data_IF_037568996330
#
_entry.id   IF_037568996330
#
_cell.length_a   1.000
_cell.length_b   1.000
_cell.length_c   1.000
_cell.angle_alpha   90.00
_cell.angle_beta   90.00
_cell.angle_gamma   90.00
#
_symmetry.space_group_name_H-M   'P 1'
#
loop_
_entity.id
_entity.type
_entity.pdbx_description
1 polymer ?
#
# COMPACT_ATOMS: atom_id res chain seq x y z
N UNK A 1 -41.79 -10.86 -11.57
CA UNK A 1 -40.54 -10.39 -10.87
C UNK A 1 -39.90 -11.47 -10.24
N UNK A 2 -38.43 -11.35 -10.15
CA UNK A 2 -37.34 -10.92 -11.34
C UNK A 2 -36.38 -11.73 -11.64
N UNK A 3 -35.72 -11.37 -13.15
CA UNK A 3 -34.69 -11.99 -13.26
C UNK A 3 -33.59 -11.03 -13.22
N UNK A 4 -33.07 -11.06 -11.75
CA UNK A 4 -32.09 -9.91 -11.61
C UNK A 4 -30.84 -10.59 -12.04
N UNK A 5 -30.92 -10.26 -13.63
CA UNK A 5 -29.33 -11.05 -13.49
C UNK A 5 -28.39 -10.59 -13.40
N UNK A 6 -27.02 -10.14 -12.39
CA UNK A 6 -25.96 -9.33 -12.36
C UNK A 6 -25.42 -8.97 -13.29
N UNK A 7 -25.79 -7.97 -14.26
CA UNK A 7 -25.01 -6.90 -15.22
C UNK A 7 -23.38 -7.57 -14.86
N UNK A 8 -22.70 -8.09 -15.86
CA UNK A 8 -20.91 -7.98 -15.74
C UNK A 8 -20.68 -6.61 -15.68
N UNK A 9 -20.78 -6.87 -14.27
CA UNK A 9 -19.83 -5.24 -13.82
C UNK A 9 -18.50 -5.46 -14.36
N UNK A 10 -18.10 -4.41 -14.97
CA UNK A 10 -16.91 -3.74 -15.75
C UNK A 10 -16.05 -4.09 -14.33
N UNK A 11 -15.36 -4.69 -14.31
CA UNK A 11 -14.31 -4.93 -13.31
C UNK A 11 -13.13 -4.12 -14.23
N UNK A 12 -13.19 -3.12 -13.50
CA UNK A 12 -12.03 -2.61 -14.22
C UNK A 12 -10.37 -2.69 -14.35
N UNK A 13 -9.79 -3.33 -15.53
CA UNK A 13 -9.00 -3.54 -15.30
C UNK A 13 -7.74 -3.81 -14.27
N UNK A 14 -6.84 -5.02 -13.22
CA UNK A 14 -6.53 -4.83 -12.30
C UNK A 14 -4.85 -5.04 -12.99
N UNK A 15 -3.84 -4.64 -12.38
CA UNK A 15 -2.44 -4.87 -12.39
C UNK A 15 -1.71 -5.22 -11.31
N UNK A 16 -0.77 -6.18 -11.56
CA UNK A 16 -0.41 -7.33 -10.46
C UNK A 16 0.92 -6.26 -10.37
N UNK A 17 1.31 -5.43 -8.72
CA UNK A 17 2.47 -4.92 -8.65
C UNK A 17 3.46 -5.71 -7.42
N UNK A 18 4.34 -5.46 -7.78
CA UNK A 18 5.17 -5.88 -6.70
C UNK A 18 6.74 -4.95 -6.79
N UNK A 19 6.62 -5.04 -5.34
CA UNK A 19 7.23 -3.54 -5.00
C UNK A 19 8.61 -3.73 -3.71
N UNK A 20 9.45 -3.73 -3.70
CA UNK A 20 10.79 -4.23 -3.18
C UNK A 20 11.74 -2.89 -2.85
N UNK A 21 11.96 -2.95 -0.84
CA UNK A 21 12.16 -2.16 -0.39
C UNK A 21 13.46 -2.51 0.70
N UNK A 22 14.81 -2.66 0.41
CA UNK A 22 16.12 -3.33 0.84
C UNK A 22 15.96 -4.81 0.93
N UNK A 23 15.43 -5.79 1.81
CA UNK A 23 15.16 -6.95 2.23
C UNK A 23 13.78 -7.48 1.84
N UNK A 24 12.85 -6.33 2.14
CA UNK A 24 11.53 -6.37 2.37
C UNK A 24 10.57 -6.44 0.93
N UNK A 25 9.76 -6.92 0.59
CA UNK A 25 8.92 -6.69 -0.48
C UNK A 25 7.34 -6.63 -0.51
N UNK A 26 6.56 -6.19 -1.12
CA UNK A 26 4.96 -6.33 -0.87
C UNK A 26 4.49 -6.38 -2.29
N UNK A 27 3.41 -7.50 -2.52
CA UNK A 27 2.59 -7.43 -4.01
C UNK A 27 1.35 -7.40 -3.68
N UNK A 28 0.92 -6.34 -4.50
CA UNK A 28 -0.30 -5.64 -4.73
C UNK A 28 -1.32 -6.20 -5.87
N UNK A 29 -2.66 -5.89 -5.66
CA UNK A 29 -3.56 -6.17 -7.21
C UNK A 29 -4.15 -5.31 -7.20
N UNK A 30 -3.90 -4.19 -7.85
CA UNK A 30 -4.54 -2.62 -7.92
C UNK A 30 -5.42 -2.70 -9.03
N UNK A 31 -6.55 -1.65 -9.09
CA UNK A 31 -7.15 -1.31 -10.56
C UNK A 31 -6.30 -0.09 -11.15
N UNK A 32 -6.10 -0.51 -12.68
CA UNK A 32 -4.95 0.19 -13.36
C UNK A 32 -5.36 1.55 -13.77
N UNK A 33 -6.64 1.73 -13.28
CA UNK A 33 -6.90 3.81 -13.15
C UNK A 33 -6.61 3.68 -11.91
N UNK A 34 -6.08 3.36 -10.79
CA UNK A 34 -6.06 3.98 -9.51
C UNK A 34 -4.50 4.52 -9.30
N UNK A 35 -4.47 5.89 -8.98
CA UNK A 35 -3.29 6.70 -9.34
C UNK A 35 -2.24 6.25 -7.82
N UNK A 36 -0.83 6.19 -8.44
CA UNK A 36 0.36 5.56 -8.04
C UNK A 36 0.39 6.06 -6.67
N UNK A 37 0.23 7.41 -6.75
CA UNK A 37 0.52 8.31 -5.43
C UNK A 37 -0.63 8.00 -3.92
N UNK A 38 -1.64 7.62 -4.46
CA UNK A 38 -2.61 6.51 -3.31
C UNK A 38 -2.00 5.69 -2.64
N UNK A 39 -1.61 5.07 -3.61
CA UNK A 39 -1.12 2.83 -2.92
C UNK A 39 0.05 3.64 -2.16
N UNK A 40 1.14 4.88 -2.24
CA UNK A 40 2.56 4.79 -1.92
C UNK A 40 2.13 5.03 -0.06
N UNK A 41 1.33 5.94 0.70
CA UNK A 41 1.41 5.49 2.39
C UNK A 41 0.64 4.30 2.72
N UNK A 42 0.04 3.31 1.74
CA UNK A 42 -0.20 1.75 2.36
C UNK A 42 1.27 1.02 2.06
N UNK A 43 1.92 1.27 0.36
CA UNK A 43 2.57 0.57 0.39
C UNK A 43 4.13 0.64 1.75
N UNK A 44 4.50 1.99 2.15
CA UNK A 44 5.06 2.83 2.78
C UNK A 44 5.43 1.54 4.36
N UNK A 45 3.43 1.72 4.70
CA UNK A 45 3.23 1.08 5.95
C UNK A 45 3.67 -0.16 6.02
N UNK A 46 3.02 -1.18 4.47
CA UNK A 46 3.83 -2.79 4.65
C UNK A 46 5.30 -3.12 4.47
N UNK A 47 5.95 -2.20 4.02
CA UNK A 47 7.38 -1.93 4.19
C UNK A 47 8.05 -1.57 5.29
N UNK A 48 7.62 -1.04 6.29
CA UNK A 48 8.06 -0.06 7.29
C UNK A 48 8.78 0.65 6.67
N UNK A 49 8.89 1.73 5.65
CA UNK A 49 9.07 2.54 5.46
C UNK A 49 9.46 3.47 6.33
N UNK A 50 8.12 3.64 7.11
CA UNK A 50 7.81 4.56 8.22
C UNK A 50 8.83 3.97 9.21
N UNK A 51 9.66 3.34 9.76
CA UNK A 51 10.01 2.37 10.50
C UNK A 51 10.86 3.55 11.53
N UNK A 52 10.79 4.01 12.64
CA UNK A 52 11.37 5.78 13.11
C UNK A 52 12.63 5.01 13.21
N UNK A 53 13.13 4.00 13.39
CA UNK A 53 14.75 3.67 13.44
C UNK A 53 15.25 3.85 12.12
N UNK A 54 14.72 3.85 11.06
CA UNK A 54 15.47 3.90 9.97
C UNK A 54 15.18 5.70 9.42
N UNK A 55 14.12 6.50 9.84
CA UNK A 55 14.15 8.13 9.59
C UNK A 55 14.73 8.91 10.71
N UNK A 56 15.93 8.07 11.32
CA UNK A 56 16.68 8.62 11.87
C UNK A 56 17.81 9.27 11.20
N UNK A 57 17.21 10.60 10.84
CA UNK A 57 17.97 11.91 10.82
C UNK A 57 18.48 12.52 12.01
N UNK A 58 19.27 11.96 12.93
CA UNK A 58 20.05 12.35 13.81
C UNK A 58 18.96 12.76 15.17
N UNK A 59 17.41 12.79 15.12
CA UNK A 59 17.10 12.54 16.26
C UNK A 59 16.96 12.07 17.09
N UNK A 60 17.17 11.84 18.46
CA UNK A 60 16.64 10.37 19.36
C UNK A 60 15.19 10.61 19.82
N UNK A 61 14.34 9.72 19.98
CA UNK A 61 13.14 9.82 19.89
C UNK A 61 13.04 8.86 21.22
N UNK A 62 13.09 10.24 22.56
CA UNK A 62 12.77 10.21 23.67
C UNK A 62 11.74 9.32 24.63
N UNK A 63 10.80 8.18 25.75
CA UNK A 63 10.34 8.20 26.01
C UNK A 63 9.52 9.19 26.68
N UNK A 64 8.32 9.83 26.61
CA UNK A 64 7.71 10.66 27.88
C UNK A 64 7.57 10.35 29.22
N UNK A 65 8.15 8.99 29.41
CA UNK A 65 8.54 8.25 30.69
C UNK A 65 9.56 8.98 31.31
N UNK A 66 10.32 9.35 31.14
CA UNK A 66 11.27 9.72 32.09
C UNK A 66 11.74 11.27 33.07
#
# INVERSE_FOLDING_TARGET
>A
MPANQPSPSASSPRVAITVVYGKRSAKLNVPSTLPVAELLPDIAKKLGVFDPTLVYAGYRLTRDDE
#
